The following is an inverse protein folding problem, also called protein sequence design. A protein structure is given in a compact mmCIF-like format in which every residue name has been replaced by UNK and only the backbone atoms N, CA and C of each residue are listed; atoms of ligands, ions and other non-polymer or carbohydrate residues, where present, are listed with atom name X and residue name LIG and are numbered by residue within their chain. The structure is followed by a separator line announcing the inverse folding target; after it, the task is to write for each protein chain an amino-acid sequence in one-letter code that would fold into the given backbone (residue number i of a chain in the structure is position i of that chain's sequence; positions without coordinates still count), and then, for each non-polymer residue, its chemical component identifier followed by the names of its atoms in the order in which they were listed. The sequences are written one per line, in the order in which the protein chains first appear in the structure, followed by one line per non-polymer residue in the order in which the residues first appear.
data_IF_445447484459
#
_entry.id   IF_445447484459
#
_cell.length_a   1.000
_cell.length_b   1.000
_cell.length_c   1.000
_cell.angle_alpha   90.00
_cell.angle_beta   90.00
_cell.angle_gamma   90.00
#
_symmetry.space_group_name_H-M   'P 1'
#
loop_
_entity.id
_entity.type
_entity.pdbx_description
1 polymer ?
#
# COMPACT_ATOMS: atom_id res chain seq x y z
N UNK A 1 -2.40 -6.90 -17.88
CA UNK A 1 -3.18 -5.85 -17.83
C UNK A 1 -4.38 -6.07 -17.65
N UNK A 2 -5.24 -6.47 -16.72
CA UNK A 2 -6.98 -6.02 -16.69
C UNK A 2 -7.29 -4.69 -16.72
N UNK A 3 -8.76 -4.61 -17.11
CA UNK A 3 -9.38 -3.05 -16.88
C UNK A 3 -8.96 -2.49 -15.59
N UNK A 4 -9.36 -3.50 -14.35
CA UNK A 4 -9.49 -2.79 -13.27
C UNK A 4 -7.80 -2.46 -12.96
N UNK A 5 -6.88 -3.08 -13.03
CA UNK A 5 -5.66 -2.72 -12.52
C UNK A 5 -5.48 -1.44 -13.60
N UNK A 6 -5.37 -1.05 -14.93
CA UNK A 6 -5.30 0.10 -15.22
C UNK A 6 -6.13 0.73 -14.84
N UNK A 7 -7.50 0.80 -13.84
CA UNK A 7 -8.43 2.20 -13.51
C UNK A 7 -7.25 2.20 -12.12
N UNK A 8 -6.79 1.29 -11.45
CA UNK A 8 -6.35 1.88 -10.10
C UNK A 8 -5.15 2.52 -10.40
N UNK A 9 -4.01 2.05 -11.66
CA UNK A 9 -3.18 3.05 -12.10
C UNK A 9 -3.64 4.21 -12.44
N UNK A 10 -4.56 4.40 -13.12
CA UNK A 10 -4.96 6.27 -13.37
C UNK A 10 -5.38 6.45 -12.55
N UNK A 11 -6.18 6.18 -11.46
CA UNK A 11 -6.75 6.77 -10.28
C UNK A 11 -5.13 6.74 -9.37
N UNK A 12 -4.32 6.02 -9.08
CA UNK A 12 -3.73 6.18 -8.38
C UNK A 12 -2.77 7.46 -8.75
N UNK A 13 -2.30 7.54 -10.01
CA UNK A 13 -1.62 8.75 -10.68
C UNK A 13 -1.76 10.11 -10.52
N UNK A 14 -3.30 10.00 -10.14
CA UNK A 14 -4.15 11.07 -10.40
C UNK A 14 -3.63 11.71 -9.09
N UNK A 15 -4.32 10.58 -7.95
CA UNK A 15 -3.99 10.78 -6.55
C UNK A 15 -2.65 11.50 -6.21
N UNK A 16 -1.38 10.66 -6.67
CA UNK A 16 -0.17 11.63 -6.53
C UNK A 16 -0.04 13.03 -7.20
N UNK A 17 -0.84 13.01 -8.18
CA UNK A 17 -0.44 14.81 -8.58
C UNK A 17 -1.26 15.54 -7.81
N UNK A 18 -2.62 15.00 -7.48
CA UNK A 18 -3.31 15.63 -6.27
C UNK A 18 -2.29 16.07 -5.12
N UNK A 19 -1.54 14.94 -4.04
CA UNK A 19 -1.15 15.35 -3.41
C UNK A 19 0.18 15.98 -3.68
N UNK A 20 1.05 17.00 -4.98
CA UNK A 20 1.93 16.87 -4.85
C UNK A 20 3.19 15.98 -4.58
N UNK A 21 2.91 14.46 -5.77
CA UNK A 21 3.94 13.81 -5.91
C UNK A 21 4.22 13.71 -4.63
N UNK A 22 3.68 12.80 -3.73
CA UNK A 22 4.48 12.33 -2.42
C UNK A 22 5.39 11.43 -2.44
N UNK A 23 6.68 10.73 -1.57
CA UNK A 23 7.74 10.57 -1.62
C UNK A 23 6.93 9.36 -1.14
N UNK A 24 7.57 7.95 -1.07
CA UNK A 24 7.58 6.83 -0.51
C UNK A 24 8.74 6.47 0.11
N UNK A 25 8.93 6.40 1.64
CA UNK A 25 9.65 6.66 2.78
C UNK A 25 9.86 5.86 3.49
N UNK A 26 9.46 4.34 2.78
CA UNK A 26 9.77 3.46 3.30
C UNK A 26 8.61 2.20 3.47
N UNK A 27 9.36 0.59 3.50
CA UNK A 27 8.19 -0.53 3.54
C UNK A 27 8.18 -1.36 4.71
N UNK A 28 7.23 -1.88 5.12
CA UNK A 28 7.24 -2.38 6.48
C UNK A 28 6.44 -3.85 5.85
N UNK A 29 7.54 -4.99 6.18
CA UNK A 29 7.06 -6.42 5.79
C UNK A 29 7.39 -6.84 7.16
N UNK A 30 6.05 -8.04 7.55
CA UNK A 30 6.22 -8.72 8.34
C UNK A 30 7.54 -9.54 8.22
N UNK A 31 7.73 -10.20 9.74
CA UNK A 31 8.82 -11.31 9.70
C UNK A 31 8.45 -12.50 8.91
N UNK A 32 9.28 -13.46 8.34
CA UNK A 32 9.44 -14.48 7.38
C UNK A 32 8.66 -15.52 8.17
N UNK A 33 7.76 -16.52 8.56
CA UNK A 33 6.94 -17.25 9.55
C UNK A 33 7.70 -18.90 8.90
N UNK A 34 8.31 -19.26 9.83
CA UNK A 34 8.93 -20.75 9.43
C UNK A 34 7.86 -21.58 9.69
N UNK A 35 6.68 -21.62 10.60
CA UNK A 35 6.04 -22.31 10.78
C UNK A 35 4.38 -22.54 9.88
N UNK A 36 3.84 -23.44 10.20
CA UNK A 36 2.66 -23.64 9.04
C UNK A 36 1.33 -22.59 9.58
N UNK A 37 1.47 -22.17 10.36
CA UNK A 37 0.44 -21.29 11.08
C UNK A 37 -0.30 -20.59 10.31
N UNK A 38 -1.33 -20.57 9.55
CA UNK A 38 -2.34 -19.86 8.48
C UNK A 38 -2.55 -18.50 9.43
N UNK A 39 -2.41 -17.59 9.02
CA UNK A 39 -2.97 -16.33 9.53
C UNK A 39 -2.65 -14.84 8.47
N UNK A 40 -3.76 -14.30 8.57
CA UNK A 40 -3.66 -13.01 7.39
C UNK A 40 -2.65 -11.84 8.13
N UNK A 41 -1.40 -11.66 7.21
CA UNK A 41 -0.96 -10.58 7.28
C UNK A 41 -0.77 -9.73 5.99
N UNK A 42 -0.30 -8.48 6.66
CA UNK A 42 -0.15 -7.22 5.81
C UNK A 42 1.49 -6.66 5.86
N UNK A 43 1.67 -6.41 4.74
CA UNK A 43 2.70 -5.04 4.73
C UNK A 43 1.96 -3.84 4.94
N UNK A 44 2.80 -3.03 4.76
CA UNK A 44 3.02 -1.53 4.69
C UNK A 44 3.79 -0.67 3.82
N UNK A 45 2.67 0.19 2.99
CA UNK A 45 3.91 1.60 2.24
C UNK A 45 3.49 2.57 2.80
N UNK A 46 4.60 3.04 3.40
CA UNK A 46 4.64 4.22 4.29
C UNK A 46 4.89 5.83 3.17
N UNK A 47 4.21 6.86 3.34
CA UNK A 47 4.46 7.87 2.71
C UNK A 47 5.42 8.76 3.31
N UNK A 48 6.45 9.79 2.69
CA UNK A 48 6.31 10.85 3.37
C UNK A 48 6.38 12.17 4.45
N UNK A 49 5.11 11.81 4.35
CA UNK A 49 3.98 12.35 5.13
C UNK A 49 3.08 11.92 6.60
N UNK A 50 3.53 10.62 6.82
CA UNK A 50 3.22 9.62 7.56
C UNK A 50 2.16 8.67 7.25
N UNK A 51 1.42 8.86 5.86
CA UNK A 51 0.41 8.22 5.75
C UNK A 51 1.31 6.68 5.52
N UNK A 52 -0.11 5.69 5.50
CA UNK A 52 0.45 4.29 5.42
C UNK A 52 -0.67 3.64 4.67
N UNK A 53 -0.26 2.50 3.90
CA UNK A 53 -1.15 1.96 3.08
C UNK A 53 -1.26 0.27 2.81
N UNK A 54 -1.76 -0.46 3.99
CA UNK A 54 -2.01 -1.65 3.62
C UNK A 54 -2.03 -2.40 2.47
N UNK A 55 -1.16 -3.34 1.83
CA UNK A 55 -1.35 -4.11 1.14
C UNK A 55 -1.09 -6.23 1.40
N UNK A 56 -2.13 -6.94 1.50
CA UNK A 56 -2.07 -8.20 1.80
C UNK A 56 -0.60 -9.51 1.16
N UNK A 57 -0.37 -9.50 2.46
CA UNK A 57 1.02 -10.38 1.83
C UNK A 57 0.96 -12.04 1.92
N UNK A 58 -0.28 -12.97 2.11
CA UNK A 58 -0.82 -13.74 2.54
C UNK A 58 -1.04 -14.89 1.48
N UNK A 59 -0.11 -14.66 0.24
CA UNK A 59 -0.63 -15.04 -0.76
C UNK A 59 0.88 -16.00 -1.55
N UNK A 60 0.92 -17.56 -1.59
CA UNK A 60 1.89 -18.15 -1.79
C UNK A 60 2.89 -17.65 -1.50
N UNK A 61 3.97 -17.34 -2.04
CA UNK A 61 5.58 -17.41 -2.16
C UNK A 61 5.60 -15.32 -1.66
N UNK A 62 4.93 -14.36 -2.36
CA UNK A 62 4.76 -13.06 -2.06
C UNK A 62 5.32 -12.56 -1.17
N UNK A 63 5.56 -12.78 -0.20
CA UNK A 63 6.52 -12.90 1.26
C UNK A 63 7.60 -12.86 1.39
N UNK A 64 8.06 -13.89 1.12
CA UNK A 64 9.53 -14.58 0.31
C UNK A 64 9.93 -13.56 -0.93
N UNK A 65 9.26 -13.48 -1.78
CA UNK A 65 9.49 -12.82 -3.14
C UNK A 65 10.22 -11.19 -2.74
N UNK A 66 9.00 -10.30 -1.51
CA UNK A 66 9.14 -9.29 -1.22
C UNK A 66 10.34 -9.15 -0.78
N UNK A 67 10.51 -10.05 0.58
CA UNK A 67 11.77 -10.03 1.20
C UNK A 67 13.25 -10.40 0.31
N UNK A 68 12.96 -10.88 -0.67
CA UNK A 68 14.22 -11.32 -1.25
C UNK A 68 14.78 -10.21 -2.74
N UNK A 69 13.67 -9.02 -2.69
CA UNK A 69 14.13 -8.12 -3.39
C UNK A 69 14.42 -6.68 -2.76
N UNK A 70 13.49 -6.61 -1.54
CA UNK A 70 13.67 -5.57 -0.68
C UNK A 70 14.37 -5.78 0.84
N UNK A 71 15.42 -6.70 0.84
CA UNK A 71 16.50 -6.89 2.16
C UNK A 71 16.28 -5.99 3.05
N UNK A 72 16.23 -4.94 3.11
CA UNK A 72 15.68 -3.39 3.79
C UNK A 72 14.59 -2.38 3.33
N UNK A 73 13.85 -3.24 3.68
CA UNK A 73 12.27 -2.66 3.30
C UNK A 73 12.67 -0.76 3.95
N UNK A 74 12.81 -0.63 4.97
CA UNK A 74 12.69 0.48 5.78
C UNK A 74 13.39 1.50 5.20
N UNK A 75 14.32 1.18 4.37
CA UNK A 75 15.26 2.23 3.54
C UNK A 75 14.68 2.42 2.09
N UNK A 76 13.48 1.52 1.67
CA UNK A 76 12.62 1.89 0.48
C UNK A 76 12.34 3.52 -0.01
N UNK A 77 12.90 3.68 -0.95
CA UNK A 77 12.58 5.20 -1.37
C UNK A 77 12.72 5.34 -2.65
N UNK A 78 11.28 5.85 -3.01
CA UNK A 78 11.00 6.02 -4.62
C UNK A 78 9.81 6.55 -4.64
N UNK A 79 9.65 7.12 -6.01
CA UNK A 79 8.60 8.12 -6.26
C UNK A 79 7.08 7.06 -6.28
N UNK A 80 5.85 7.82 -5.23
CA UNK A 80 4.75 6.96 -5.16
C UNK A 80 4.45 6.58 -7.24
N UNK A 81 4.33 6.99 -7.75
CA UNK A 81 4.12 7.07 -9.63
C UNK A 81 4.84 5.74 -9.70
N UNK A 82 5.88 5.80 -9.30
CA UNK A 82 7.00 4.59 -9.83
C UNK A 82 6.32 3.37 -9.39
N UNK A 83 6.24 3.03 -7.95
CA UNK A 83 5.35 2.02 -7.96
C UNK A 83 4.05 1.62 -8.26
N UNK A 84 3.14 2.72 -8.51
CA UNK A 84 2.04 2.50 -9.46
C UNK A 84 2.31 1.84 -10.17
N UNK A 85 3.04 1.81 -10.93
CA UNK A 85 3.84 1.40 -12.44
C UNK A 85 3.07 -0.85 -12.05
N UNK A 86 3.55 -0.44 -10.78
CA UNK A 86 3.22 -2.38 -10.67
C UNK A 86 2.09 -2.98 -11.32
N UNK A 87 1.14 -1.83 -11.18
CA UNK A 87 -0.19 -2.98 -12.03
C UNK A 87 -0.03 -3.18 -12.92
N UNK A 88 0.90 -2.32 -14.28
CA UNK A 88 1.00 -2.75 -15.27
C UNK A 88 1.69 -4.04 -15.82
N UNK A 89 2.57 -4.43 -14.51
CA UNK A 89 3.22 -5.41 -15.43
C UNK A 89 2.71 -6.68 -14.37
N UNK A 90 3.29 -7.69 -14.77
CA UNK A 90 2.36 -9.36 -14.41
C UNK A 90 2.90 -9.58 -13.25
N UNK A 91 3.89 -9.04 -12.31
CA UNK A 91 4.87 -9.41 -11.48
C UNK A 91 3.83 -9.04 -9.97
N UNK A 92 3.98 -9.85 -9.26
CA UNK A 92 3.27 -9.86 -8.20
C UNK A 92 3.62 -9.26 -6.99
N UNK A 93 4.98 -9.40 -6.94
CA UNK A 93 5.14 -8.52 -5.88
C UNK A 93 5.30 -6.93 -6.29
N UNK A 94 5.58 -6.72 -7.35
CA UNK A 94 4.88 -5.41 -7.90
C UNK A 94 3.84 -4.86 -8.02
N UNK A 95 3.30 -5.69 -8.25
CA UNK A 95 1.19 -5.15 -8.10
C UNK A 95 0.95 -5.00 -6.65
N UNK A 96 1.67 -5.61 -5.83
CA UNK A 96 1.32 -5.54 -4.38
C UNK A 96 2.09 -4.11 -3.71
N UNK A 97 2.84 -3.79 -4.10
CA UNK A 97 3.53 -3.01 -3.50
C UNK A 97 2.71 -1.58 -4.36
N UNK A 98 2.08 -1.47 -5.69
CA UNK A 98 1.42 -0.28 -6.03
C UNK A 98 0.06 -0.65 -5.25
N UNK A 99 -0.53 -1.92 -4.92
CA UNK A 99 -2.29 -1.64 -4.15
C UNK A 99 -1.42 -0.93 -2.82
N UNK A 100 -0.73 -1.47 -1.89
CA UNK A 100 -0.52 -0.40 -1.30
C UNK A 100 -0.19 1.32 -1.12
N UNK A 101 0.81 1.40 -2.42
CA UNK A 101 0.85 2.50 -2.54
C UNK A 101 -0.75 3.48 -2.94
N UNK A 102 -1.27 2.53 -3.48
CA UNK A 102 -2.53 3.67 -3.63
C UNK A 102 -3.25 3.38 -2.48
N UNK A 103 -3.23 2.49 -1.49
CA UNK A 103 -3.53 2.98 -0.49
C UNK A 103 -3.31 3.97 0.82
N UNK A 104 -2.19 4.17 0.41
CA UNK A 104 -1.36 5.15 0.81
C UNK A 104 -1.80 6.50 0.51
N UNK A 105 -1.97 6.74 -0.92
CA UNK A 105 -2.59 7.64 -1.30
C UNK A 105 -3.87 7.95 -1.01
N UNK A 106 -4.46 7.34 -0.87
CA UNK A 106 -5.73 6.97 -0.70
C UNK A 106 -6.00 7.73 0.87
N UNK A 107 -5.12 7.07 1.70
CA UNK A 107 -5.26 7.54 2.78
C UNK A 107 -4.97 9.08 3.22
N UNK A 108 -3.64 9.64 2.66
CA UNK A 108 -3.25 10.84 2.53
C UNK A 108 -4.01 11.79 2.29
N UNK A 109 -5.00 11.27 0.89
CA UNK A 109 -6.27 12.21 0.61
C UNK A 109 -7.61 12.75 1.81
N UNK A 110 -7.55 11.27 2.21
CA UNK A 110 -8.74 11.48 3.64
C UNK A 110 -8.18 12.48 4.47
N UNK A 111 -6.80 12.20 4.83
CA UNK A 111 -6.35 13.01 6.24
C UNK A 111 -6.46 14.64 5.78
N UNK A 112 -5.69 14.52 4.34
CA UNK A 112 -5.72 16.27 3.92
C UNK A 112 -7.34 17.08 3.95
N UNK A 113 -8.15 15.81 3.37
CA UNK A 113 -9.36 16.96 3.31
C UNK A 113 -10.75 16.63 4.59
N UNK A 114 -9.43 16.11 5.87
CA UNK A 114 -10.11 16.08 7.26
C UNK A 114 -11.49 14.71 7.16
N UNK A 115 -11.39 14.17 6.31
CA UNK A 115 -12.37 13.34 5.81
C UNK A 115 -12.40 12.17 7.49
N UNK A 116 -13.32 11.35 7.94
CA UNK A 116 -13.77 11.11 8.68
C UNK A 116 -14.23 9.64 8.19
N UNK A 117 -14.17 8.62 8.44
CA UNK A 117 -14.95 7.53 7.63
C UNK A 117 -16.09 7.12 8.00
N UNK A 118 -17.61 7.35 7.54
CA UNK A 118 -18.90 6.99 8.72
C UNK A 118 -18.85 5.87 9.86
N UNK A 119 -18.23 4.54 9.16
CA UNK A 119 -18.13 3.47 10.44
C UNK A 119 -17.23 4.11 11.40
N UNK A 120 -16.20 4.91 11.77
CA UNK A 120 -15.25 4.75 12.54
C UNK A 120 -16.45 6.16 13.47
N UNK A 121 -16.88 7.18 12.89
CA UNK A 121 -18.34 8.54 13.05
C UNK A 121 -18.77 7.49 14.00
N UNK A 122 -19.28 6.34 13.28
CA UNK A 122 -20.65 5.55 13.84
C UNK A 122 -20.54 5.24 15.13
N UNK A 123 -19.12 3.83 14.84
CA UNK A 123 -18.64 3.66 16.01
C UNK A 123 -18.24 4.51 17.42
N UNK A 124 -18.20 5.55 16.90
CA UNK A 124 -17.52 6.56 18.12
C UNK A 124 -19.22 6.61 18.97
N UNK A 125 -20.16 6.98 18.21
CA UNK A 125 -21.23 7.08 18.56
C UNK A 125 -21.90 5.60 19.08
N UNK A 126 -21.61 4.62 18.92
CA UNK A 126 -22.35 3.32 19.26
C UNK A 126 -21.64 2.48 19.64
N UNK A 127 -20.17 3.07 20.01
CA UNK A 127 -19.39 2.17 21.38
C UNK A 127 -19.07 3.09 22.56
N UNK A 128 -19.23 3.97 22.09
CA UNK A 128 -19.23 5.45 22.84
C UNK A 128 -20.35 6.25 22.79
#
# INVERSE_FOLDING_TARGET
MTPIDEAYRQIGTQLAARLGHPAVDGLYLPAPVADETFRDEFGFVLLADGSVGPFYVSMGDLLRMLWLRHPHPAQLRSDATTLLEGFADGDIARRALALGTYNALSAALFHRVGFVPPERAGNAGLNG
#
